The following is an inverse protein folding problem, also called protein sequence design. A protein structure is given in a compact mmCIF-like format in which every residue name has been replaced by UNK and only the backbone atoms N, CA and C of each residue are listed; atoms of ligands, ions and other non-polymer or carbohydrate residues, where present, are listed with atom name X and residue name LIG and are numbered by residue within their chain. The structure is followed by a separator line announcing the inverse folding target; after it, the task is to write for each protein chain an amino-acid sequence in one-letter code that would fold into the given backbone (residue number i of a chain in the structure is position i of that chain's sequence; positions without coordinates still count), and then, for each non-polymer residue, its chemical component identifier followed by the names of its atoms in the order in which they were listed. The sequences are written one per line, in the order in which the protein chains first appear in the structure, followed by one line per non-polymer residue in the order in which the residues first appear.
data_IF_126855979928
#
_entry.id   IF_126855979928
#
_cell.length_a   1.000
_cell.length_b   1.000
_cell.length_c   1.000
_cell.angle_alpha   90.00
_cell.angle_beta   90.00
_cell.angle_gamma   90.00
#
_symmetry.space_group_name_H-M   'P 1'
#
loop_
_entity.id
_entity.type
_entity.pdbx_description
1 polymer ?
#
# COMPACT_ATOMS: atom_id res chain seq x y z
N UNK A 1 28.39 -12.50 -2.42
CA UNK A 1 27.87 -12.13 -1.82
C UNK A 1 27.08 -10.45 -2.30
N UNK A 2 26.06 -10.67 -2.62
CA UNK A 2 25.05 -9.51 -2.88
C UNK A 2 24.33 -8.94 -1.73
N UNK A 3 25.40 -8.22 -1.01
CA UNK A 3 24.73 -7.24 -0.02
C UNK A 3 25.03 -5.80 -0.69
N UNK A 4 24.62 -5.61 -1.94
CA UNK A 4 23.79 -4.77 -2.80
C UNK A 4 23.50 -3.62 -1.67
N UNK A 5 23.92 -2.51 -1.59
CA UNK A 5 23.51 -1.06 -0.90
C UNK A 5 22.92 -0.86 -1.83
N UNK A 6 21.54 -1.28 -1.82
CA UNK A 6 20.55 -0.27 -2.65
C UNK A 6 19.92 0.88 -1.39
N UNK A 7 20.47 1.75 -2.37
CA UNK A 7 20.07 3.01 -1.72
C UNK A 7 18.82 3.56 -2.30
N UNK A 8 17.28 3.24 -2.06
CA UNK A 8 16.31 2.95 -2.18
C UNK A 8 15.60 4.74 -1.66
N UNK A 9 16.18 5.79 -2.56
CA UNK A 9 15.85 6.95 -2.42
C UNK A 9 14.63 7.31 -2.40
N UNK A 10 13.66 6.62 -1.48
CA UNK A 10 12.25 6.66 -0.80
C UNK A 10 11.61 7.56 -0.76
N UNK A 11 10.69 8.60 -1.40
CA UNK A 11 10.22 9.66 -1.26
C UNK A 11 9.19 9.83 -0.34
N UNK A 12 8.74 11.25 -0.24
CA UNK A 12 7.58 11.33 0.91
C UNK A 12 6.72 9.98 0.27
N UNK A 13 5.87 9.79 2.00
CA UNK A 13 4.86 9.07 1.85
C UNK A 13 3.66 9.30 0.99
N UNK A 14 3.43 9.06 0.16
CA UNK A 14 2.49 8.47 -1.45
C UNK A 14 1.83 7.90 -1.26
N UNK A 15 0.76 7.38 -1.77
CA UNK A 15 0.19 5.98 -1.70
C UNK A 15 1.33 5.16 -2.99
N UNK A 16 1.72 5.39 -3.81
CA UNK A 16 2.52 4.98 -4.50
C UNK A 16 4.52 4.85 -3.49
N UNK A 17 4.86 5.07 -3.16
CA UNK A 17 5.66 5.00 -2.02
C UNK A 17 5.37 4.30 -1.25
N UNK A 18 4.58 4.02 -0.81
CA UNK A 18 3.92 3.14 0.44
C UNK A 18 4.16 1.93 0.32
N UNK A 19 3.75 1.20 -1.09
CA UNK A 19 3.93 -0.05 -1.20
C UNK A 19 5.56 -0.37 -1.90
N UNK A 20 5.86 0.02 -2.06
CA UNK A 20 7.39 -0.09 -1.99
C UNK A 20 8.05 -0.30 -0.64
N UNK A 21 7.70 0.48 0.62
CA UNK A 21 8.26 0.70 1.65
C UNK A 21 7.29 -0.58 2.51
N UNK A 22 6.06 -0.67 2.21
CA UNK A 22 5.75 -2.09 2.42
C UNK A 22 6.48 -3.53 2.21
N UNK A 23 6.74 -3.71 1.43
CA UNK A 23 7.69 -4.50 1.13
C UNK A 23 9.38 -4.55 1.36
N UNK A 24 10.02 -3.10 1.28
CA UNK A 24 11.20 -3.46 2.00
C UNK A 24 11.21 -3.28 3.63
N UNK A 25 9.99 -2.75 4.22
CA UNK A 25 10.10 -3.31 5.49
C UNK A 25 9.46 -4.64 6.02
N UNK A 26 8.50 -4.77 5.72
CA UNK A 26 8.06 -6.14 5.83
C UNK A 26 9.30 -7.73 5.63
N UNK A 27 9.96 -7.19 4.85
CA UNK A 27 11.17 -8.38 4.76
C UNK A 27 12.43 -7.74 5.14
N UNK A 28 12.64 -6.85 5.74
CA UNK A 28 13.39 -6.03 6.42
C UNK A 28 14.99 -5.99 5.73
N UNK A 29 14.34 -5.92 3.93
CA UNK A 29 15.71 -5.55 2.89
C UNK A 29 16.54 -4.46 3.17
N UNK A 30 17.90 -4.43 3.36
CA UNK A 30 18.78 -3.55 3.79
C UNK A 30 18.59 -2.03 2.89
N UNK A 31 18.12 -1.11 2.91
CA UNK A 31 18.00 0.33 2.18
C UNK A 31 18.50 1.52 2.82
N UNK A 32 18.61 2.49 1.93
CA UNK A 32 18.67 4.00 2.45
C UNK A 32 17.32 4.82 2.04
N UNK A 33 16.58 5.29 2.60
CA UNK A 33 15.14 6.35 2.33
C UNK A 33 15.66 7.60 2.44
N UNK A 34 15.52 8.39 1.50
CA UNK A 34 15.66 9.95 1.27
C UNK A 34 14.24 10.66 1.01
N UNK A 35 13.70 11.74 1.99
CA UNK A 35 12.95 12.57 1.92
C UNK A 35 13.04 13.52 0.55
N UNK A 36 12.43 13.73 -0.30
CA UNK A 36 12.88 14.64 -1.45
C UNK A 36 11.23 15.28 -1.43
N UNK A 37 11.35 16.73 -1.12
CA UNK A 37 9.91 17.15 -1.61
C UNK A 37 9.59 17.27 -2.74
N UNK A 38 8.03 17.60 -2.86
CA UNK A 38 7.70 17.31 -4.54
C UNK A 38 7.71 18.70 -5.32
N UNK A 39 8.70 19.49 -4.73
CA UNK A 39 9.27 20.56 -5.28
C UNK A 39 10.01 20.29 -6.28
N UNK A 40 10.74 19.13 -5.47
CA UNK A 40 12.77 18.82 -5.64
C UNK A 40 12.39 17.56 -6.66
N UNK A 41 11.09 16.82 -6.26
CA UNK A 41 11.31 15.39 -7.20
C UNK A 41 11.60 15.25 -8.99
N UNK A 42 11.40 16.87 -9.76
CA UNK A 42 11.67 16.85 -11.16
C UNK A 42 12.96 17.22 -11.08
N UNK A 43 14.23 17.37 -10.16
CA UNK A 43 15.83 17.46 -10.05
C UNK A 43 16.29 15.92 -9.98
N UNK A 44 15.56 15.29 -9.17
CA UNK A 44 16.03 13.92 -8.32
C UNK A 44 15.89 13.17 -9.43
N UNK A 45 14.12 12.74 -9.96
CA UNK A 45 14.03 11.56 -10.64
C UNK A 45 13.71 11.67 -11.97
N UNK A 46 14.22 10.79 -12.74
CA UNK A 46 14.43 10.99 -14.41
C UNK A 46 13.17 10.96 -15.27
N UNK A 47 12.29 10.53 -14.30
CA UNK A 47 10.74 10.56 -14.91
C UNK A 47 10.06 11.59 -14.29
N UNK A 48 10.38 12.48 -13.53
CA UNK A 48 9.78 13.65 -12.11
C UNK A 48 8.85 13.09 -11.69
N UNK A 49 8.49 11.58 -11.63
CA UNK A 49 7.67 10.85 -10.37
C UNK A 49 8.53 10.26 -9.33
N UNK A 50 7.50 9.53 -8.44
CA UNK A 50 8.12 8.85 -7.16
C UNK A 50 7.11 7.34 -7.03
N UNK A 51 7.47 6.57 -6.63
CA UNK A 51 9.14 5.90 -6.11
C UNK A 51 10.01 5.90 -7.30
N UNK A 52 11.16 5.91 -6.89
CA UNK A 52 12.11 5.88 -8.00
C UNK A 52 13.50 4.84 -6.74
N UNK A 53 14.14 3.95 -7.68
CA UNK A 53 15.10 3.11 -6.54
C UNK A 53 16.36 3.45 -7.22
N UNK A 54 17.29 4.07 -6.97
CA UNK A 54 18.75 4.17 -6.88
C UNK A 54 19.43 2.73 -6.99
N UNK A 55 19.42 1.84 -7.76
CA UNK A 55 20.02 0.40 -7.88
C UNK A 55 21.49 1.01 -8.05
N UNK A 56 22.77 0.83 -6.96
CA UNK A 56 23.81 0.53 -7.14
C UNK A 56 24.40 -0.43 -8.25
N UNK A 57 24.00 -1.90 -7.99
CA UNK A 57 24.48 -2.74 -8.39
C UNK A 57 24.55 -3.36 -9.79
N UNK A 58 23.49 -2.76 -10.30
CA UNK A 58 23.25 -2.52 -11.42
C UNK A 58 23.34 -0.94 -12.20
N UNK A 59 23.59 0.02 -11.15
CA UNK A 59 23.94 1.63 -12.01
C UNK A 59 22.89 2.26 -12.84
N UNK A 60 22.09 1.56 -11.96
CA UNK A 60 20.31 2.21 -12.92
C UNK A 60 19.31 2.98 -11.99
N UNK A 61 18.82 4.00 -12.65
CA UNK A 61 17.44 3.64 -11.59
C UNK A 61 16.32 3.59 -11.81
N UNK A 62 15.63 2.74 -11.46
CA UNK A 62 14.36 1.84 -11.33
C UNK A 62 13.25 2.96 -11.14
N UNK A 63 12.32 3.25 -11.96
CA UNK A 63 10.81 3.88 -12.09
C UNK A 63 10.01 3.16 -11.76
N UNK A 64 8.89 3.06 -11.09
CA UNK A 64 7.65 2.44 -10.63
C UNK A 64 7.65 1.45 -9.99
N UNK A 65 6.09 1.82 -8.96
CA UNK A 65 6.32 0.87 -7.75
C UNK A 65 6.26 -0.64 -7.93
N UNK A 66 5.31 -0.61 -9.27
CA UNK A 66 5.84 -2.39 -9.58
C UNK A 66 6.74 -3.24 -10.16
N UNK A 67 7.47 -2.18 -10.86
CA UNK A 67 9.24 -2.37 -11.37
C UNK A 67 9.75 -2.23 -10.39
N UNK A 68 10.14 -1.36 -9.22
CA UNK A 68 10.88 -1.64 -8.19
C UNK A 68 10.89 -2.85 -7.27
N UNK A 69 9.30 -3.29 -7.19
CA UNK A 69 9.19 -4.57 -6.13
C UNK A 69 9.20 -5.83 -7.17
N UNK A 70 9.29 -5.83 -8.39
CA UNK A 70 9.97 -7.01 -9.50
C UNK A 70 11.22 -7.12 -9.63
N UNK A 71 12.12 -5.78 -9.03
CA UNK A 71 13.08 -6.20 -9.21
C UNK A 71 13.58 -6.61 -8.13
N UNK A 72 13.33 -5.84 -6.70
CA UNK A 72 13.95 -6.79 -5.99
C UNK A 72 13.30 -8.19 -5.18
N UNK A 73 12.18 -8.61 -5.75
CA UNK A 73 11.92 -10.24 -6.03
C UNK A 73 12.90 -10.89 -6.67
N UNK A 74 13.63 -9.95 -7.89
CA UNK A 74 14.72 -10.86 -8.74
C UNK A 74 15.67 -10.70 -7.92
N UNK A 75 16.16 -9.49 -7.39
CA UNK A 75 17.68 -9.70 -6.60
C UNK A 75 17.19 -10.14 -5.16
N UNK A 76 16.40 -10.94 -4.81
CA UNK A 76 15.61 -11.40 -3.00
C UNK A 76 15.46 -12.60 -3.47
N UNK A 77 16.01 -13.71 -4.66
CA UNK A 77 15.28 -14.95 -4.97
C UNK A 77 14.74 -16.16 -3.27
N UNK A 78 15.56 -15.77 -2.33
CA UNK A 78 15.10 -16.53 -0.78
C UNK A 78 14.43 -15.90 -0.08
N UNK A 79 13.72 -14.70 -1.07
CA UNK A 79 12.56 -14.12 0.09
C UNK A 79 11.44 -14.45 -0.43
N UNK A 80 10.07 -14.55 0.17
CA UNK A 80 8.60 -14.80 -0.51
C UNK A 80 7.90 -13.98 -1.23
N UNK A 81 8.81 -12.84 -1.37
CA UNK A 81 8.02 -11.38 -1.63
C UNK A 81 6.51 -11.45 -3.09
N UNK A 82 6.57 -12.60 -3.52
CA UNK A 82 5.51 -13.71 -4.57
C UNK A 82 5.28 -14.91 -3.79
N UNK A 83 4.15 -15.56 -3.84
CA UNK A 83 4.16 -16.85 -3.47
C UNK A 83 4.99 -17.67 -4.28
N UNK A 84 5.10 -18.95 -3.32
CA UNK A 84 6.32 -20.09 -4.21
C UNK A 84 5.23 -20.70 -5.22
N UNK A 85 4.28 -21.24 -4.73
CA UNK A 85 3.06 -22.10 -5.77
C UNK A 85 2.83 -20.78 -7.33
N UNK A 86 3.09 -21.53 -8.36
CA UNK A 86 2.93 -20.63 -9.84
C UNK A 86 1.59 -20.43 -9.69
N UNK A 87 0.41 -20.96 -9.17
CA UNK A 87 -0.83 -20.01 -9.59
C UNK A 87 -1.32 -19.06 -8.46
N UNK A 88 -0.61 -19.39 -7.11
CA UNK A 88 -0.85 -18.64 -6.35
C UNK A 88 0.27 -17.30 -6.86
N UNK A 89 1.36 -17.39 -7.47
CA UNK A 89 1.91 -16.37 -7.90
C UNK A 89 1.57 -15.33 -8.81
N UNK A 90 0.79 -16.52 -9.97
CA UNK A 90 0.18 -15.64 -11.18
C UNK A 90 -1.18 -14.93 -10.32
N UNK A 91 -2.02 -15.23 -9.72
CA UNK A 91 -2.49 -14.70 -9.19
C UNK A 91 -2.66 -13.32 -8.10
N UNK A 92 -1.71 -12.91 -7.52
CA UNK A 92 -1.11 -12.55 -6.87
C UNK A 92 -0.41 -11.06 -7.67
N UNK A 93 0.45 -11.30 -8.92
CA UNK A 93 0.98 -10.64 -10.14
C UNK A 93 -0.16 -10.02 -10.47
N UNK A 94 -1.63 -10.76 -11.10
CA UNK A 94 -2.74 -10.14 -11.05
C UNK A 94 -3.57 -8.94 -10.65
N UNK A 95 -3.75 -9.28 -9.26
CA UNK A 95 -4.50 -8.51 -8.25
C UNK A 95 -3.71 -7.03 -7.94
N UNK A 96 -1.69 -7.81 -7.75
CA UNK A 96 -1.13 -6.42 -7.91
C UNK A 96 -0.78 -5.06 -9.01
N UNK A 97 -1.47 -6.10 -10.23
CA UNK A 97 -1.66 -5.33 -11.21
C UNK A 97 -3.16 -4.92 -11.63
N UNK A 98 -3.92 -5.24 -11.32
CA UNK A 98 -5.33 -4.68 -11.39
C UNK A 98 -5.25 -3.46 -10.49
N UNK A 99 -4.68 -3.63 -9.30
CA UNK A 99 -4.50 -2.36 -8.67
C UNK A 99 -3.89 -1.20 -8.78
N UNK A 100 -2.63 -1.66 -9.76
CA UNK A 100 -1.41 -0.53 -10.11
C UNK A 100 -2.21 -0.09 -11.54
N UNK A 101 -3.03 -0.34 -12.60
CA UNK A 101 -3.80 0.23 -13.47
C UNK A 101 -5.35 0.30 -13.21
N UNK A 102 -6.11 0.02 -12.34
CA UNK A 102 -7.15 -0.33 -12.57
C UNK A 102 -7.57 1.06 -11.39
N UNK A 103 -9.24 1.18 -10.71
CA UNK A 103 -9.41 1.53 -9.61
C UNK A 103 -9.35 3.15 -9.96
N UNK A 104 -9.47 3.82 -10.70
CA UNK A 104 -8.95 5.18 -11.31
C UNK A 104 -9.83 6.02 -10.39
N UNK A 105 -11.44 5.75 -10.81
CA UNK A 105 -12.32 6.62 -9.80
C UNK A 105 -12.09 6.72 -8.27
N UNK A 106 -11.88 5.31 -7.43
CA UNK A 106 -11.18 5.47 -6.39
C UNK A 106 -9.88 6.14 -6.06
N UNK A 107 -8.94 6.03 -7.04
CA UNK A 107 -7.71 6.69 -6.79
C UNK A 107 -7.60 8.04 -6.96
N UNK A 108 -8.30 8.44 -7.76
CA UNK A 108 -8.35 10.32 -8.12
C UNK A 108 -9.39 10.58 -7.10
N UNK A 109 -10.41 10.01 -6.98
CA UNK A 109 -11.29 11.09 -5.83
C UNK A 109 -10.84 11.06 -4.03
N UNK A 110 -10.05 9.83 -3.72
CA UNK A 110 -9.79 9.86 -2.65
C UNK A 110 -7.89 9.33 -2.02
N UNK A 111 -7.19 10.27 -2.07
CA UNK A 111 -5.84 10.19 -2.24
C UNK A 111 -5.21 9.95 -1.08
N UNK A 112 -4.32 8.91 -0.87
CA UNK A 112 -3.93 8.16 -0.01
C UNK A 112 -3.03 9.67 1.17
N UNK A 113 -3.61 9.78 2.37
CA UNK A 113 -3.35 10.19 3.65
C UNK A 113 -3.34 9.36 5.02
N UNK A 114 -2.19 9.70 5.15
CA UNK A 114 -1.90 8.17 6.63
C UNK A 114 -2.27 8.90 8.15
N UNK A 115 -2.45 9.81 8.19
CA UNK A 115 -2.99 10.85 8.88
C UNK A 115 -4.62 10.82 9.13
N UNK A 116 -4.74 11.63 8.25
CA UNK A 116 -6.12 12.16 8.16
C UNK A 116 -7.72 11.01 8.25
N UNK A 117 -7.98 11.61 8.98
CA UNK A 117 -9.80 11.35 9.23
C UNK A 117 -10.63 11.98 8.93
N UNK A 118 -11.88 11.94 7.92
CA UNK A 118 -12.91 12.92 7.78
C UNK A 118 -14.07 11.40 8.18
N UNK A 119 -14.97 12.64 9.03
CA UNK A 119 -16.23 11.91 9.41
C UNK A 119 -17.33 13.39 8.79
N UNK A 120 -18.86 12.77 9.02
CA UNK A 120 -19.69 13.62 8.01
C UNK A 120 -20.14 13.12 6.69
N UNK A 121 -20.59 13.42 5.72
CA UNK A 121 -21.19 13.38 4.35
C UNK A 121 -19.82 13.07 3.49
N UNK A 122 -19.10 12.61 3.57
CA UNK A 122 -17.95 12.08 2.45
C UNK A 122 -18.88 11.80 1.33
N UNK A 123 -18.51 12.55 0.15
CA UNK A 123 -19.57 12.32 -0.70
C UNK A 123 -18.43 10.53 -1.67
N UNK A 124 -19.97 9.78 -1.54
CA UNK A 124 -19.19 8.86 -2.45
C UNK A 124 -19.97 8.66 -4.13
N UNK A 125 -19.70 9.04 -5.04
CA UNK A 125 -20.25 8.93 -6.85
C UNK A 125 -20.61 7.48 -6.83
N UNK A 126 -21.66 7.24 -7.43
CA UNK A 126 -21.71 6.21 -7.99
C UNK A 126 -20.60 5.20 -8.99
N UNK A 127 -20.13 5.81 -9.06
CA UNK A 127 -18.50 5.09 -10.26
C UNK A 127 -17.31 5.18 -8.83
N UNK A 128 -16.98 5.79 -7.94
CA UNK A 128 -16.45 5.35 -6.73
C UNK A 128 -16.85 3.97 -5.99
N UNK A 129 -18.47 3.95 -6.08
CA UNK A 129 -19.12 2.97 -5.27
C UNK A 129 -18.82 1.48 -5.83
N UNK A 130 -18.97 1.66 -7.37
CA UNK A 130 -18.10 0.83 -8.11
C UNK A 130 -16.80 0.09 -7.78
N UNK A 131 -15.78 0.90 -8.18
CA UNK A 131 -14.36 0.74 -7.76
C UNK A 131 -14.13 -0.05 -6.48
N UNK A 132 -14.98 0.42 -5.61
CA UNK A 132 -15.31 -0.19 -4.07
C UNK A 132 -15.24 -1.41 -3.96
N UNK A 133 -16.53 -1.52 -4.49
CA UNK A 133 -17.24 -2.94 -4.38
C UNK A 133 -16.70 -4.10 -5.60
N UNK A 134 -16.19 -3.40 -6.55
CA UNK A 134 -14.77 -4.03 -7.34
C UNK A 134 -13.57 -4.53 -6.53
N UNK A 135 -13.48 -3.72 -5.77
CA UNK A 135 -12.13 -3.99 -4.94
C UNK A 135 -12.24 -5.17 -3.82
N UNK A 136 -13.75 -4.83 -3.10
CA UNK A 136 -14.13 -5.52 -2.07
C UNK A 136 -14.12 -7.27 -2.66
N UNK A 137 -14.86 -7.30 -3.82
CA UNK A 137 -14.81 -8.41 -4.15
C UNK A 137 -13.73 -9.06 -5.16
N UNK A 138 -13.00 -8.43 -5.59
CA UNK A 138 -11.19 -8.86 -5.78
C UNK A 138 -10.56 -9.33 -4.69
N UNK A 139 -10.85 -8.83 -3.81
CA UNK A 139 -10.52 -9.45 -2.02
C UNK A 139 -10.44 -10.70 -1.88
N UNK A 140 -11.94 -10.97 -2.24
CA UNK A 140 -13.25 -12.00 -1.66
C UNK A 140 -12.29 -13.39 -2.65
N UNK A 141 -12.31 -13.21 -3.99
CA UNK A 141 -12.25 -13.61 -4.69
C UNK A 141 -10.58 -14.52 -4.92
N UNK A 142 -9.63 -13.20 -4.38
CA UNK A 142 -8.21 -14.03 -4.76
C UNK A 142 -8.14 -14.74 -3.02
N UNK A 143 -8.56 -14.50 -1.99
CA UNK A 143 -8.56 -15.21 -0.65
C UNK A 143 -9.39 -16.05 -0.77
N UNK A 144 -10.54 -16.85 -1.48
CA UNK A 144 -11.48 -18.16 -1.73
C UNK A 144 -10.41 -18.68 -2.23
N UNK A 145 -9.79 -18.49 -3.88
CA UNK A 145 -8.66 -19.27 -4.05
C UNK A 145 -7.18 -19.70 -3.46
N UNK A 146 -7.01 -18.63 -2.57
CA UNK A 146 -5.55 -18.63 -1.81
C UNK A 146 -5.91 -19.86 -1.13
N UNK A 147 -6.76 -20.30 -0.34
CA UNK A 147 -7.32 -20.95 0.78
C UNK A 147 -7.38 -22.27 0.34
N UNK A 148 -8.29 -22.43 -0.60
CA UNK A 148 -8.50 -23.89 -1.55
C UNK A 148 -7.41 -23.99 -2.26
N UNK A 149 -6.01 -23.60 -2.86
CA UNK A 149 -4.71 -23.94 -3.08
C UNK A 149 -3.93 -24.25 -1.84
N UNK A 150 -4.16 -23.62 -1.05
CA UNK A 150 -2.85 -23.80 0.06
C UNK A 150 -3.36 -24.90 0.90
N UNK A 151 -4.65 -25.46 0.85
CA UNK A 151 -5.24 -26.45 1.52
C UNK A 151 -4.43 -27.85 0.74
N UNK A 152 -4.67 -27.54 -0.80
CA UNK A 152 -4.22 -28.85 -1.74
C UNK A 152 -2.96 -28.64 -1.67
N UNK A 153 -2.23 -27.76 -1.25
CA UNK A 153 -0.31 -27.54 -0.88
C UNK A 153 -0.40 -28.09 0.26
N UNK A 154 -0.96 -28.20 1.61
CA UNK A 154 -0.34 -28.47 2.85
C UNK A 154 0.21 -27.51 3.65
N UNK A 155 0.17 -25.98 2.63
CA UNK A 155 0.93 -24.89 3.44
C UNK A 155 -0.44 -24.74 4.06
N UNK A 156 0.66 -23.51 4.95
CA UNK A 156 -0.11 -22.45 6.13
C UNK A 156 -0.25 -21.19 5.29
N UNK A 157 -1.80 -20.76 5.96
CA UNK A 157 -2.33 -19.59 5.83
C UNK A 157 -2.03 -18.51 7.01
N UNK A 158 -1.17 -17.43 6.75
CA UNK A 158 -1.11 -16.39 8.16
C UNK A 158 -1.83 -15.17 7.58
N UNK A 159 -3.31 -15.42 6.30
CA UNK A 159 -4.03 -14.31 6.57
C UNK A 159 -3.89 -13.27 5.61
N UNK A 160 -2.62 -13.08 5.15
CA UNK A 160 -2.40 -12.39 4.23
C UNK A 160 -3.51 -12.85 2.37
N UNK A 161 -3.10 -11.93 1.65
CA UNK A 161 -4.43 -12.31 0.18
C UNK A 161 -3.95 -13.83 -0.45
N UNK A 162 -2.23 -13.87 -0.17
CA UNK A 162 -1.91 -15.23 -0.84
C UNK A 162 -1.40 -16.08 0.17
N UNK A 163 -1.68 -16.00 1.71
CA UNK A 163 -0.83 -17.07 2.33
C UNK A 163 -0.29 -16.25 3.22
N UNK A 164 1.12 -16.47 2.79
CA UNK A 164 2.27 -14.84 3.84
C UNK A 164 1.94 -13.75 2.68
N UNK A 165 2.21 -12.76 3.71
CA UNK A 165 2.26 -11.53 3.11
C UNK A 165 3.44 -11.53 1.76
N UNK A 166 2.72 -10.89 0.29
CA UNK A 166 3.31 -10.56 -1.03
C UNK A 166 3.44 -9.14 -0.95
N UNK A 167 3.77 -8.83 -2.72
CA UNK A 167 3.90 -7.36 -3.08
C UNK A 167 2.50 -6.98 -3.20
N UNK A 168 1.44 -8.13 -3.39
CA UNK A 168 0.13 -7.77 -3.74
C UNK A 168 -0.31 -7.04 -2.26
N UNK A 169 -0.39 -7.70 -1.17
CA UNK A 169 -0.72 -7.06 0.13
C UNK A 169 -0.25 -5.72 0.03
N UNK A 170 1.05 -5.52 -0.22
CA UNK A 170 1.83 -3.94 -0.33
C UNK A 170 1.05 -3.37 -1.01
N UNK A 171 0.84 -3.82 -2.69
CA UNK A 171 -0.42 -2.74 -3.24
C UNK A 171 -1.51 -2.00 -2.74
N UNK A 172 -1.99 -3.04 -2.00
CA UNK A 172 -3.23 -2.71 -1.20
C UNK A 172 -3.47 -1.82 -0.30
N UNK A 173 -2.33 -2.39 1.16
CA UNK A 173 -1.63 -0.82 1.74
C UNK A 173 -2.43 0.20 1.75
N UNK A 174 -1.66 0.98 1.04
CA UNK A 174 -2.61 2.62 0.71
C UNK A 174 -3.72 2.36 0.51
N UNK A 175 -5.28 1.46 -0.01
CA UNK A 175 -6.16 1.55 -0.21
C UNK A 175 -6.93 1.66 0.99
N UNK A 176 -6.00 0.47 1.83
CA UNK A 176 -6.79 0.43 3.42
C UNK A 176 -6.68 2.02 4.27
N UNK A 177 -5.45 2.40 3.96
CA UNK A 177 -5.69 3.80 4.32
C UNK A 177 -7.00 4.68 3.44
N UNK A 178 -7.32 4.65 2.48
CA UNK A 178 -8.05 5.24 2.05
C UNK A 178 -9.65 4.82 2.55
N UNK A 179 -9.92 3.52 3.04
CA UNK A 179 -10.92 3.12 3.33
C UNK A 179 -10.89 3.69 5.13
N UNK A 180 -10.26 4.02 5.53
CA UNK A 180 -10.09 4.09 7.08
C UNK A 180 -10.13 5.84 7.02
N UNK A 181 -9.56 7.00 6.30
CA UNK A 181 -9.40 8.31 5.95
C UNK A 181 -10.86 8.68 5.40
N UNK A 182 -11.60 8.25 4.55
CA UNK A 182 -12.48 8.78 4.15
C UNK A 182 -13.81 7.75 4.46
N UNK A 183 -13.73 7.16 5.30
CA UNK A 183 -14.74 6.36 5.98
C UNK A 183 -15.69 5.64 5.11
N UNK A 184 -14.76 4.82 3.70
CA UNK A 184 -15.55 4.04 2.62
C UNK A 184 -16.68 2.88 3.11
N UNK A 185 -16.92 2.68 2.39
CA UNK A 185 -18.07 1.44 3.13
C UNK A 185 -17.77 0.23 2.79
N UNK A 186 -17.66 -0.26 3.72
CA UNK A 186 -17.16 -1.83 3.51
C UNK A 186 -18.74 -2.71 3.57
N UNK A 187 -20.18 -2.34 2.99
CA UNK A 187 -21.01 -3.15 3.41
C UNK A 187 -21.25 -4.60 2.06
N UNK A 188 -20.21 -4.53 1.09
CA UNK A 188 -20.23 -5.72 0.26
C UNK A 188 -18.85 -6.51 0.69
N UNK A 189 -17.86 -6.26 1.74
CA UNK A 189 -17.00 -6.96 1.97
C UNK A 189 -17.07 -8.58 2.52
N UNK A 190 -16.42 -9.20 1.92
CA UNK A 190 -16.97 -10.61 2.70
C UNK A 190 -16.14 -10.51 4.39
N UNK A 191 -16.13 -11.73 4.94
CA UNK A 191 -15.26 -12.16 5.80
C UNK A 191 -13.92 -12.41 5.97
N UNK A 192 -13.51 -12.94 5.17
CA UNK A 192 -12.35 -13.19 4.50
C UNK A 192 -11.75 -11.76 3.97
N UNK A 193 -12.30 -11.08 3.26
CA UNK A 193 -11.58 -9.35 2.97
C UNK A 193 -11.68 -8.77 4.45
N UNK A 194 -12.51 -8.41 5.02
CA UNK A 194 -12.45 -8.22 6.79
C UNK A 194 -11.07 -8.73 7.54
N UNK A 195 -11.14 -10.12 7.92
CA UNK A 195 -10.23 -11.00 8.35
C UNK A 195 -8.46 -10.18 7.83
N UNK A 196 -8.59 -10.26 6.57
CA UNK A 196 -6.98 -10.02 5.91
C UNK A 196 -7.11 -8.35 6.01
N UNK A 197 -7.72 -7.71 6.01
CA UNK A 197 -7.74 -6.18 6.53
C UNK A 197 -7.18 -5.98 7.57
N UNK A 198 -7.79 -6.85 8.78
CA UNK A 198 -7.67 -7.00 10.25
C UNK A 198 -5.67 -7.38 10.20
N UNK A 199 -5.65 -8.77 9.09
CA UNK A 199 -3.87 -9.21 9.47
C UNK A 199 -3.62 -8.26 9.31
N UNK A 200 -3.45 -7.66 7.90
CA UNK A 200 -2.92 -6.00 7.43
C UNK A 200 -2.46 -4.77 8.82
N UNK A 201 -3.32 -4.41 9.13
CA UNK A 201 -3.82 -3.38 10.19
C UNK A 201 -3.24 -3.74 11.65
N UNK A 202 -2.85 -5.27 11.56
CA UNK A 202 -2.59 -5.59 13.38
C UNK A 202 -0.96 -6.15 12.99
N UNK A 203 -0.74 -6.16 11.99
CA UNK A 203 1.04 -6.88 11.78
C UNK A 203 2.00 -6.09 12.07
N UNK A 204 2.83 -6.76 13.24
CA UNK A 204 3.80 -5.65 13.79
C UNK A 204 4.73 -4.90 13.23
N UNK A 205 4.70 -5.17 11.45
CA UNK A 205 5.69 -3.87 10.19
C UNK A 205 4.61 -3.42 9.98
N UNK A 206 3.67 -3.03 9.73
CA UNK A 206 2.25 -2.22 10.03
C UNK A 206 2.49 -0.95 10.60
N UNK A 207 2.41 -2.22 12.19
CA UNK A 207 2.13 -0.88 13.33
C UNK A 207 3.18 0.16 12.89
N UNK A 208 4.82 -0.68 13.01
CA UNK A 208 6.11 0.53 13.23
C UNK A 208 6.02 0.75 11.59
N UNK A 209 5.85 0.45 10.54
CA UNK A 209 5.49 1.08 9.04
C UNK A 209 4.33 2.55 9.46
N UNK A 210 3.01 2.25 10.35
CA UNK A 210 2.64 4.00 10.35
C UNK A 210 3.09 4.60 11.53
N UNK A 211 3.39 4.12 12.53
CA UNK A 211 4.25 4.89 13.35
C UNK A 211 5.44 5.39 12.52
N UNK A 212 6.34 4.81 12.11
CA UNK A 212 6.91 5.93 10.30
C UNK A 212 6.01 7.25 10.02
N UNK A 213 5.02 6.68 9.73
CA UNK A 213 3.96 7.52 8.82
C UNK A 213 3.91 9.23 9.94
N UNK A 214 3.61 9.29 11.16
CA UNK A 214 3.61 9.92 11.96
C UNK A 214 4.45 10.65 12.74
N UNK A 215 5.69 9.60 12.47
CA UNK A 215 6.71 10.29 12.66
C UNK A 215 6.92 11.60 11.91
N UNK A 216 7.32 11.05 10.54
CA UNK A 216 7.43 11.89 9.58
C UNK A 216 6.80 13.10 9.34
N UNK A 217 5.35 12.91 9.79
CA UNK A 217 4.30 14.18 9.93
C UNK A 217 4.71 15.22 10.32
N UNK A 218 5.97 15.02 11.70
CA UNK A 218 5.81 15.79 12.33
C UNK A 218 7.26 17.01 11.74
N UNK A 219 7.31 16.46 11.02
CA UNK A 219 8.60 17.35 10.32
C UNK A 219 7.52 18.41 9.30
N UNK A 220 7.81 19.27 8.92
CA UNK A 220 7.07 20.79 8.20
C UNK A 220 7.57 20.16 6.97
N UNK A 221 8.53 20.02 6.92
CA UNK A 221 9.09 19.82 5.55
C UNK A 221 8.61 18.67 4.51
N UNK A 222 7.92 17.94 5.18
CA UNK A 222 6.84 16.66 4.56
C UNK A 222 5.61 16.96 4.21
N UNK A 223 4.99 18.00 4.63
CA UNK A 223 4.10 18.39 4.65
C UNK A 223 3.56 18.81 2.58
N UNK A 224 2.46 18.47 2.10
CA UNK A 224 1.84 18.90 0.87
C UNK A 224 0.82 19.57 0.83
N UNK A 225 0.45 20.41 1.02
CA UNK A 225 -1.01 21.54 1.59
C UNK A 225 -2.23 20.87 0.57
N UNK A 226 -2.28 20.87 -0.16
CA UNK A 226 -2.97 20.31 -1.58
C UNK A 226 -3.43 18.75 -1.14
N UNK A 227 -2.85 18.25 -0.26
CA UNK A 227 -3.51 16.49 0.37
C UNK A 227 -3.63 16.50 1.73
N UNK A 228 -3.49 18.17 2.46
CA UNK A 228 -3.60 17.54 3.83
C UNK A 228 -5.53 17.71 4.29
N UNK A 229 -6.08 19.08 3.89
CA UNK A 229 -7.31 18.78 4.05
C UNK A 229 -8.01 18.99 2.50
N UNK A 230 -8.69 17.93 1.55
CA UNK A 230 -9.41 18.18 0.38
C UNK A 230 -10.76 18.53 0.42
N UNK A 231 -11.34 18.41 1.64
CA UNK A 231 -12.60 19.09 1.96
C UNK A 231 -12.78 20.20 2.87
N UNK A 232 -11.79 21.00 3.31
CA UNK A 232 -11.70 22.62 3.59
C UNK A 232 -12.47 22.96 2.60
N UNK A 233 -13.41 24.04 3.82
CA UNK A 233 -14.67 24.64 3.75
C UNK A 233 -16.02 23.87 3.29
N UNK A 234 -15.82 22.61 2.94
CA UNK A 234 -17.23 21.65 3.27
C UNK A 234 -17.60 21.57 4.83
N UNK A 235 -19.02 22.18 5.06
CA UNK A 235 -19.54 22.67 6.18
C UNK A 235 -19.82 21.21 6.91
N UNK A 236 -20.38 20.34 6.29
CA UNK A 236 -20.73 18.89 6.98
C UNK A 236 -20.14 17.65 6.68
N UNK A 237 -18.67 17.90 6.41
CA UNK A 237 -17.24 17.06 6.48
C UNK A 237 -16.37 17.62 7.77
N UNK A 238 -16.25 16.89 8.46
CA UNK A 238 -15.12 17.35 9.41
C UNK A 238 -13.83 16.70 9.16
N UNK A 239 -12.98 17.31 9.60
CA UNK A 239 -11.39 17.00 8.91
C UNK A 239 -10.87 16.53 10.17
N UNK A 240 -9.90 15.84 10.99
CA UNK A 240 -9.11 15.29 12.04
C UNK A 240 -7.95 14.09 11.49
N UNK A 241 -7.33 13.76 12.65
CA UNK A 241 -6.26 12.96 12.54
C UNK A 241 -6.92 11.78 13.51
N UNK A 242 -5.94 10.70 12.97
CA UNK A 242 -6.38 9.80 14.03
C UNK A 242 -4.83 9.33 15.10
N UNK A 243 -5.42 8.76 16.41
CA UNK A 243 -4.54 8.95 16.96
C UNK A 243 -3.38 7.79 16.72
N UNK A 244 -2.24 8.01 17.27
CA UNK A 244 -0.58 7.66 16.47
C UNK A 244 -0.67 5.92 16.94
N UNK A 245 -1.57 5.51 18.23
CA UNK A 245 -1.94 4.33 19.00
C UNK A 245 -2.52 3.53 18.40
N UNK A 246 -3.60 4.04 17.49
CA UNK A 246 -4.30 3.39 17.17
C UNK A 246 -4.24 1.53 16.86
N UNK A 247 -5.15 0.69 17.22
CA UNK A 247 -5.44 -0.40 16.66
C UNK A 247 -6.87 -0.40 15.85
N UNK A 248 -6.77 -1.41 14.81
CA UNK A 248 -7.99 -1.65 14.14
C UNK A 248 -8.58 -2.70 14.37
N UNK A 249 -10.11 -2.67 14.80
CA UNK A 249 -11.20 -3.79 15.42
C UNK A 249 -11.95 -3.81 14.11
N UNK A 250 -11.92 -5.08 13.47
CA UNK A 250 -13.30 -5.45 13.23
C UNK A 250 -14.26 -5.21 13.36
N UNK A 251 -14.83 -4.10 13.06
CA UNK A 251 -16.68 -4.48 13.82
C UNK A 251 -17.43 -5.39 13.03
#
# INVERSE_FOLDING_TARGET
PLSAECRASLIIILGWTSRVEAVLEYFQIPHSSQFIKLSDVKTVSPTGFVPFLQCRSIGSTIGDSLAICEFLAESHPELPLWPRDRQLRALARSAAAQMHSGFSTLRNLYSTNFLARYTGNVPIPEAALKDINRMLALWDEVRKASKERLAVLGEADEGFLFGGFSIADAFFWPVLWRFRTYGLPLTSASQDALAWMATMWNDPAFRSLSEKYYLQAKDPETRIEHYDDIYRGKGDIHYDHFPEDWTFHVA
#
